data_IF_998604852244
#
_entry.id   IF_998604852244
#
_cell.length_a   1.000
_cell.length_b   1.000
_cell.length_c   1.000
_cell.angle_alpha   90.00
_cell.angle_beta   90.00
_cell.angle_gamma   90.00
#
_symmetry.space_group_name_H-M   'P 1'
#
loop_
_entity.id
_entity.type
_entity.pdbx_description
1 polymer ?
#
# COMPACT_ATOMS: atom_id res chain seq x y z
N UNK A 1 -23.28 -11.00 -9.87
CA UNK A 1 -22.25 -9.97 -9.52
C UNK A 1 -23.28 -8.92 -9.04
N UNK A 2 -22.68 -8.84 -7.46
CA UNK A 2 -23.21 -8.03 -6.62
C UNK A 2 -23.31 -6.48 -6.99
N UNK A 3 -24.61 -5.72 -6.65
CA UNK A 3 -24.75 -4.70 -6.82
C UNK A 3 -23.97 -3.27 -6.06
N UNK A 4 -22.64 -3.26 -6.00
CA UNK A 4 -22.22 -2.70 -5.73
C UNK A 4 -22.22 -1.50 -5.42
N UNK A 5 -23.50 -0.78 -6.59
CA UNK A 5 -23.86 0.35 -6.16
C UNK A 5 -24.58 0.47 -4.69
N UNK A 6 -25.81 -0.42 -4.59
CA UNK A 6 -26.27 -0.45 -3.56
C UNK A 6 -25.64 -0.83 -2.66
N UNK A 7 -24.73 -1.44 -2.51
CA UNK A 7 -24.09 -1.58 -1.63
C UNK A 7 -23.08 -0.94 -0.69
N UNK A 8 -22.42 0.01 -1.49
CA UNK A 8 -22.46 1.56 -0.95
C UNK A 8 -23.43 2.68 -0.30
N UNK A 9 -24.32 2.40 -1.33
CA UNK A 9 -25.50 3.23 -0.36
C UNK A 9 -25.94 2.53 0.99
N UNK A 10 -26.04 1.62 1.20
CA UNK A 10 -26.28 0.93 2.10
C UNK A 10 -25.16 1.31 3.39
N UNK A 11 -23.30 1.53 2.84
CA UNK A 11 -22.51 1.55 3.75
C UNK A 11 -22.79 2.91 4.70
N UNK A 12 -22.80 3.80 3.26
CA UNK A 12 -22.69 5.43 3.78
C UNK A 12 -24.07 5.60 4.82
N UNK A 13 -25.35 5.06 4.90
CA UNK A 13 -26.56 5.30 5.31
C UNK A 13 -26.12 4.23 6.58
N UNK A 14 -25.16 3.26 6.82
CA UNK A 14 -24.67 3.10 8.34
C UNK A 14 -23.60 4.03 9.09
N UNK A 15 -23.06 5.04 8.16
CA UNK A 15 -22.12 5.84 8.73
C UNK A 15 -22.81 7.21 9.18
N UNK A 16 -24.13 7.10 8.92
CA UNK A 16 -25.24 8.42 9.39
C UNK A 16 -25.42 8.20 10.76
N UNK A 17 -25.31 6.98 11.42
CA UNK A 17 -25.06 6.38 13.07
C UNK A 17 -24.12 7.24 13.64
N UNK A 18 -23.08 7.00 12.82
CA UNK A 18 -21.54 7.95 13.42
C UNK A 18 -21.79 9.54 13.12
N UNK A 19 -22.21 9.87 12.04
CA UNK A 19 -22.78 11.29 11.81
C UNK A 19 -23.59 11.90 12.58
N UNK A 20 -25.05 11.16 12.93
CA UNK A 20 -25.78 11.44 14.11
C UNK A 20 -24.52 11.53 15.72
N UNK A 21 -23.76 10.82 15.97
CA UNK A 21 -23.18 11.11 16.82
C UNK A 21 -22.16 11.86 17.03
N UNK A 22 -21.52 12.60 16.06
CA UNK A 22 -20.87 13.50 15.81
C UNK A 22 -21.40 14.84 16.08
N UNK A 23 -22.28 15.31 15.17
CA UNK A 23 -23.70 16.31 15.50
C UNK A 23 -24.16 16.00 17.16
N UNK A 24 -23.89 15.34 17.97
CA UNK A 24 -24.46 15.24 19.11
C UNK A 24 -22.75 15.83 19.89
N UNK A 25 -21.87 16.01 19.40
CA UNK A 25 -20.76 16.63 19.72
C UNK A 25 -19.79 15.33 20.59
N UNK A 26 -19.86 14.13 19.61
CA UNK A 26 -18.97 13.13 19.90
C UNK A 26 -17.80 13.44 18.68
N UNK A 27 -16.63 13.92 19.08
CA UNK A 27 -16.07 14.66 17.71
C UNK A 27 -14.44 13.58 17.87
N UNK A 28 -14.05 13.06 19.01
CA UNK A 28 -12.77 13.01 19.58
C UNK A 28 -11.78 12.37 18.47
N UNK A 29 -12.85 10.93 17.54
CA UNK A 29 -12.29 10.01 16.81
C UNK A 29 -12.12 10.35 15.21
N UNK A 30 -12.24 11.86 15.49
CA UNK A 30 -12.32 12.38 14.38
C UNK A 30 -11.24 13.72 14.15
N UNK A 31 -10.80 13.89 15.24
CA UNK A 31 -9.48 15.00 15.58
C UNK A 31 -8.36 14.57 15.14
N UNK A 32 -7.60 15.25 14.48
CA UNK A 32 -6.09 15.14 14.12
C UNK A 32 -5.05 14.34 15.43
N UNK A 33 -4.84 13.19 15.04
CA UNK A 33 -4.27 12.67 16.44
C UNK A 33 -2.54 11.95 15.75
N UNK A 34 -1.39 12.90 15.61
CA UNK A 34 -0.22 12.18 15.36
C UNK A 34 0.15 11.23 15.89
N UNK A 35 0.99 10.53 15.21
CA UNK A 35 1.48 8.99 14.86
C UNK A 35 2.75 9.03 14.47
N UNK A 36 3.80 8.19 14.80
CA UNK A 36 5.40 8.48 13.85
C UNK A 36 5.23 6.65 13.85
N UNK A 37 5.75 6.46 12.46
CA UNK A 37 6.31 4.90 12.21
C UNK A 37 7.68 5.45 11.30
N UNK A 38 8.06 3.96 11.64
CA UNK A 38 9.57 3.71 10.87
C UNK A 38 9.02 4.20 9.31
N UNK A 39 8.31 3.51 8.86
CA UNK A 39 8.20 3.27 7.35
C UNK A 39 7.48 4.70 6.13
N UNK A 40 6.62 5.39 7.58
CA UNK A 40 6.06 6.40 6.76
C UNK A 40 5.76 8.18 7.76
N UNK A 41 6.74 7.95 8.62
CA UNK A 41 7.00 9.06 9.37
C UNK A 41 5.87 9.55 10.05
N UNK A 42 5.66 11.38 10.49
CA UNK A 42 4.90 11.44 11.01
C UNK A 42 3.46 11.16 10.12
N UNK A 43 2.40 10.85 10.67
CA UNK A 43 0.89 10.63 10.24
C UNK A 43 -0.46 11.05 10.98
N UNK A 44 -1.64 10.78 10.87
CA UNK A 44 -2.50 10.75 11.89
C UNK A 44 -3.31 9.90 11.92
N UNK A 45 -3.32 9.31 13.25
CA UNK A 45 -4.48 7.67 13.47
C UNK A 45 -5.80 7.70 13.12
N UNK A 46 -6.30 9.19 12.75
CA UNK A 46 -8.26 9.50 12.58
C UNK A 46 -7.99 9.73 11.39
N UNK A 47 -7.27 10.03 10.28
CA UNK A 47 -7.65 10.24 9.17
C UNK A 47 -8.95 9.32 8.33
N UNK A 48 -8.29 8.01 8.71
CA UNK A 48 -9.52 6.72 8.16
C UNK A 48 -11.00 7.23 8.75
N UNK A 49 -11.32 7.75 9.69
CA UNK A 49 -12.31 8.53 10.36
C UNK A 49 -12.79 9.47 9.97
N UNK A 50 -11.91 10.61 9.60
CA UNK A 50 -12.30 11.42 8.89
C UNK A 50 -13.14 11.39 7.71
N UNK A 51 -12.67 10.79 7.04
CA UNK A 51 -12.57 10.14 5.69
C UNK A 51 -13.86 9.49 5.96
N UNK A 52 -14.19 8.60 6.46
CA UNK A 52 -15.48 8.28 6.61
C UNK A 52 -16.68 9.14 6.65
N UNK A 53 -16.41 10.23 7.80
CA UNK A 53 -17.17 10.95 8.16
C UNK A 53 -17.75 11.94 7.09
N UNK A 54 -16.64 12.33 5.95
CA UNK A 54 -16.56 13.19 4.91
C UNK A 54 -17.76 12.53 4.03
N UNK A 55 -17.35 11.53 3.74
CA UNK A 55 -18.27 10.72 2.64
C UNK A 55 -19.84 10.21 3.48
N UNK A 56 -20.25 10.85 4.64
CA UNK A 56 -20.74 10.58 5.00
C UNK A 56 -22.46 11.46 5.24
N UNK A 57 -21.42 12.94 5.26
CA UNK A 57 -21.93 14.37 4.78
C UNK A 57 -22.21 14.52 3.75
N UNK A 58 -20.87 13.91 2.91
CA UNK A 58 -21.28 14.10 1.42
C UNK A 58 -22.37 13.40 0.38
N UNK A 59 -22.88 12.66 1.42
CA UNK A 59 -24.07 11.22 0.78
C UNK A 59 -25.38 11.04 0.98
N UNK A 60 -25.36 11.63 2.34
CA UNK A 60 -26.55 11.68 3.22
C UNK A 60 -27.39 13.02 2.79
N UNK A 61 -28.95 12.62 2.89
CA UNK A 61 -29.69 13.77 2.28
C UNK A 61 -30.21 13.82 4.27
N UNK A 62 -30.53 13.37 4.88
CA UNK A 62 -31.03 13.24 6.15
C UNK A 62 -30.44 14.65 7.56
N UNK A 63 -29.33 14.96 6.67
CA UNK A 63 -29.01 15.94 8.17
C UNK A 63 -28.44 17.69 7.56
N UNK A 64 -29.12 17.80 6.04
CA UNK A 64 -28.64 18.82 5.37
C UNK A 64 -29.16 19.88 5.86
N UNK A 65 -30.36 20.34 6.51
CA UNK A 65 -31.06 21.23 7.34
C UNK A 65 -30.76 21.02 8.62
N UNK A 66 -29.65 20.25 9.30
CA UNK A 66 -29.23 20.61 10.94
C UNK A 66 -28.26 21.40 10.86
N UNK A 67 -28.89 22.08 11.94
CA UNK A 67 -28.49 23.13 12.18
C UNK A 67 -26.35 23.57 13.34
N UNK A 68 -25.92 22.26 12.77
CA UNK A 68 -24.64 22.38 13.54
C UNK A 68 -23.82 21.78 12.34
N UNK A 69 -23.90 21.53 11.06
CA UNK A 69 -23.74 20.55 10.01
C UNK A 69 -22.57 21.60 9.39
N UNK A 70 -22.48 22.67 9.33
CA UNK A 70 -21.45 23.89 8.43
C UNK A 70 -20.63 23.87 10.27
N UNK A 71 -20.67 23.88 11.38
CA UNK A 71 -19.90 23.88 12.10
C UNK A 71 -18.65 22.69 12.19
N UNK A 72 -19.46 21.62 12.08
CA UNK A 72 -19.28 20.24 12.05
C UNK A 72 -17.68 20.44 10.70
N UNK A 73 -18.45 20.65 9.82
CA UNK A 73 -17.51 20.81 8.51
C UNK A 73 -16.35 21.58 8.31
N UNK A 74 -16.73 22.84 9.21
CA UNK A 74 -15.54 23.45 9.59
C UNK A 74 -14.70 22.91 10.37
N UNK A 75 -15.05 22.23 11.64
CA UNK A 75 -13.87 21.63 12.38
C UNK A 75 -13.41 20.94 11.84
N UNK A 76 -13.88 19.57 10.92
CA UNK A 76 -12.88 18.18 10.19
C UNK A 76 -12.69 18.65 9.14
N UNK A 77 -12.27 20.36 8.36
CA UNK A 77 -11.06 21.15 7.13
C UNK A 77 -10.20 21.67 8.04
N UNK A 78 -10.40 21.92 9.38
CA UNK A 78 -9.28 22.04 10.24
C UNK A 78 -8.36 21.25 10.84
N UNK A 79 -9.11 20.11 11.15
CA UNK A 79 -8.11 18.58 11.56
C UNK A 79 -7.46 18.22 10.31
N UNK A 80 -7.79 18.52 9.24
CA UNK A 80 -7.15 17.73 7.89
C UNK A 80 -6.46 18.87 7.34
N UNK A 81 -6.31 20.06 7.43
CA UNK A 81 -5.27 21.26 7.18
C UNK A 81 -4.01 20.71 8.48
N UNK A 82 -4.28 21.03 9.68
CA UNK A 82 -3.03 20.05 10.52
C UNK A 82 -2.43 18.95 10.28
N UNK A 83 -3.14 17.76 9.69
CA UNK A 83 -2.81 16.74 9.01
C UNK A 83 -1.79 17.41 7.87
N UNK A 84 -2.30 18.01 6.63
CA UNK A 84 -1.87 17.91 5.59
C UNK A 84 -0.19 19.22 5.92
N UNK A 85 -0.25 19.83 7.13
CA UNK A 85 1.14 20.84 7.49
C UNK A 85 1.92 19.79 8.04
N UNK A 86 1.42 18.87 8.88
CA UNK A 86 2.45 18.26 9.95
C UNK A 86 2.57 16.73 8.97
N UNK A 87 1.96 16.12 8.03
CA UNK A 87 2.54 14.97 7.24
C UNK A 87 3.50 14.58 6.32
N UNK A 88 4.39 13.91 7.34
CA UNK A 88 5.78 13.70 6.75
C UNK A 88 5.48 13.32 5.23
N UNK A 89 4.15 12.28 4.79
CA UNK A 89 3.64 12.30 3.38
C UNK A 89 2.98 13.45 2.59
N UNK A 90 3.38 13.82 1.45
CA UNK A 90 3.13 14.81 0.52
C UNK A 90 1.54 14.31 -0.04
N UNK A 91 0.58 15.13 -0.43
CA UNK A 91 -0.48 14.91 -0.65
C UNK A 91 -2.03 15.53 -0.15
N UNK A 92 -3.57 15.77 -1.44
CA UNK A 92 -3.95 16.69 -0.90
C UNK A 92 -5.04 15.79 0.07
N UNK A 93 -4.90 14.64 -0.31
CA UNK A 93 -5.72 13.77 0.12
C UNK A 93 -7.15 14.10 0.51
N UNK A 94 -7.64 13.12 0.30
CA UNK A 94 -9.60 12.97 -0.56
C UNK A 94 -10.37 13.43 0.78
N UNK A 95 -10.12 13.43 1.61
CA UNK A 95 -10.85 14.14 2.81
C UNK A 95 -10.76 15.33 2.96
N UNK A 96 -9.83 16.21 2.75
CA UNK A 96 -9.66 17.72 2.09
C UNK A 96 -10.52 17.96 0.65
N UNK A 97 -10.45 17.13 -0.24
CA UNK A 97 -11.37 17.94 -1.23
C UNK A 97 -12.31 17.25 -1.07
N UNK A 98 -13.46 16.45 -0.31
CA UNK A 98 -14.67 16.48 -0.51
C UNK A 98 -14.84 17.50 1.00
N UNK A 99 -14.16 17.83 1.84
CA UNK A 99 -14.56 19.00 2.67
C UNK A 99 -14.62 20.30 2.26
N UNK A 100 -14.11 20.58 0.91
CA UNK A 100 -13.90 21.52 0.15
C UNK A 100 -15.22 21.66 -0.43
N UNK A 101 -15.70 20.61 -1.16
CA UNK A 101 -16.84 20.86 -1.60
C UNK A 101 -18.26 21.26 -0.55
N UNK A 102 -18.03 20.33 0.48
CA UNK A 102 -18.80 20.24 1.85
C UNK A 102 -18.54 22.14 2.11
N UNK A 103 -18.36 22.72 2.22
CA UNK A 103 -17.22 24.01 2.49
C UNK A 103 -18.14 24.96 1.66
N UNK A 104 -17.98 24.70 0.23
CA UNK A 104 -18.73 25.74 -0.59
C UNK A 104 -20.43 25.17 -0.62
N UNK A 105 -20.50 23.78 -0.37
CA UNK A 105 -21.87 23.70 -0.25
C UNK A 105 -22.98 24.21 0.83
N UNK A 106 -22.14 24.34 1.86
CA UNK A 106 -22.62 24.74 3.10
C UNK A 106 -22.74 26.26 3.57
N UNK A 107 -22.35 26.67 2.53
CA UNK A 107 -21.82 27.92 2.53
C UNK A 107 -21.14 28.64 3.44
N UNK A 108 -19.73 27.64 4.44
CA UNK A 108 -19.37 27.57 5.69
C UNK A 108 -18.35 29.50 5.68
N UNK A 109 -18.89 30.15 6.51
CA UNK A 109 -18.09 31.79 6.27
C UNK A 109 -16.30 31.27 6.40
N UNK A 110 -16.19 31.96 6.13
CA UNK A 110 -13.98 32.39 5.75
C UNK A 110 -13.50 31.19 4.94
N UNK A 111 -14.33 30.81 4.33
CA UNK A 111 -13.57 29.69 3.33
C UNK A 111 -12.73 29.58 2.07
N UNK A 112 -12.58 30.76 2.15
CA UNK A 112 -11.88 31.68 0.86
C UNK A 112 -10.76 31.59 1.55
N UNK A 113 -9.93 32.04 3.16
CA UNK A 113 -9.00 32.14 3.40
C UNK A 113 -8.91 30.49 4.02
N UNK A 114 -9.36 29.50 4.27
CA UNK A 114 -9.19 28.59 4.44
C UNK A 114 -8.83 27.56 3.55
N UNK A 115 -9.46 27.92 2.40
CA UNK A 115 -8.68 27.54 0.69
C UNK A 115 -7.44 27.61 0.75
N UNK A 116 -7.09 29.16 0.93
CA UNK A 116 -5.75 29.78 0.84
C UNK A 116 -4.40 28.53 1.27
N UNK A 117 -5.23 28.53 2.56
CA UNK A 117 -4.20 27.50 3.41
C UNK A 117 -3.94 26.41 3.13
N UNK A 118 -5.19 25.69 2.73
CA UNK A 118 -5.31 24.40 2.18
C UNK A 118 -4.63 24.05 0.81
N UNK A 119 -4.02 25.35 0.06
CA UNK A 119 -3.44 25.44 -1.18
C UNK A 119 -1.67 25.32 -0.44
N UNK A 120 -1.50 26.04 0.63
CA UNK A 120 -0.61 26.58 0.79
C UNK A 120 0.42 25.31 2.06
N UNK A 121 -0.82 24.17 2.13
CA UNK A 121 -0.60 23.12 3.11
C UNK A 121 1.04 22.36 2.69
N UNK A 122 0.99 22.31 1.49
CA UNK A 122 2.42 20.90 1.44
C UNK A 122 2.43 21.70 0.19
N UNK A 123 3.64 20.26 -0.41
CA UNK A 123 3.81 20.64 -1.82
C UNK A 123 2.64 20.16 -2.93
N UNK A 124 2.20 19.34 -2.82
CA UNK A 124 0.99 18.47 -4.02
C UNK A 124 0.00 19.45 -3.63
N UNK A 125 -0.81 20.00 -2.69
CA UNK A 125 -1.53 21.30 -2.19
C UNK A 125 -1.08 22.31 -3.11
N UNK A 126 -0.15 22.96 -3.07
CA UNK A 126 0.64 24.08 -3.71
C UNK A 126 0.35 23.97 -5.32
N UNK A 127 0.39 22.85 -5.78
CA UNK A 127 0.54 22.26 -7.20
C UNK A 127 -1.10 21.72 -8.03
N UNK A 128 -1.77 20.86 -7.41
CA UNK A 128 -3.20 20.56 -7.20
C UNK A 128 -4.38 20.49 -6.46
N UNK A 129 -3.99 21.17 -5.37
CA UNK A 129 -5.45 21.98 -4.95
C UNK A 129 -6.46 22.24 -5.24
N UNK A 130 -7.82 22.08 -5.45
CA UNK A 130 -8.57 22.96 -6.24
C UNK A 130 -10.07 23.19 -5.14
N UNK A 131 -10.44 24.51 -4.97
CA UNK A 131 -11.13 24.99 -4.24
C UNK A 131 -12.53 25.12 -5.14
N UNK A 132 -12.79 24.28 -5.98
CA UNK A 132 -14.08 24.19 -6.67
C UNK A 132 -14.24 22.80 -7.09
N UNK A 133 -13.70 21.73 -6.41
CA UNK A 133 -13.24 20.47 -6.10
C UNK A 133 -14.82 19.45 -6.57
N UNK A 134 -15.29 18.79 -6.87
CA UNK A 134 -16.97 18.36 -7.12
C UNK A 134 -16.43 16.61 -6.99
N UNK A 135 -16.71 15.82 -6.31
CA UNK A 135 -16.81 14.57 -6.02
C UNK A 135 -17.78 13.89 -6.68
N UNK A 136 -17.14 12.62 -7.27
CA UNK A 136 -18.26 11.88 -8.41
C UNK A 136 -19.38 11.53 -7.53
N UNK A 137 -20.81 11.73 -8.08
CA UNK A 137 -21.46 10.81 -7.66
C UNK A 137 -21.25 9.25 -7.51
N UNK A 138 -22.24 8.61 -6.49
CA UNK A 138 -22.23 7.35 -6.69
C UNK A 138 -22.62 6.35 -7.55
N UNK A 139 -23.44 7.13 -8.54
CA UNK A 139 -23.90 6.17 -9.86
C UNK A 139 -23.28 6.16 -10.61
N UNK A 140 -21.74 6.92 -10.77
CA UNK A 140 -21.39 7.14 -11.78
C UNK A 140 -19.63 6.45 -11.87
N UNK A 141 -19.19 5.62 -10.55
CA UNK A 141 -18.59 4.61 -9.87
C UNK A 141 -18.47 3.49 -10.69
N UNK A 142 -17.67 3.08 -11.19
CA UNK A 142 -16.79 1.63 -11.87
C UNK A 142 -17.19 1.17 -10.68
N UNK A 143 -16.84 -0.63 -10.89
CA UNK A 143 -16.50 -1.83 -9.87
C UNK A 143 -15.13 -1.15 -9.45
N UNK A 144 -14.38 -1.09 -10.20
CA UNK A 144 -12.63 -0.65 -9.72
C UNK A 144 -12.74 0.03 -8.60
N UNK A 145 -13.73 1.73 -9.02
CA UNK A 145 -13.57 2.36 -8.24
C UNK A 145 -14.41 2.40 -7.33
N UNK A 146 -15.42 1.83 -7.06
CA UNK A 146 -15.78 0.88 -5.72
C UNK A 146 -14.99 0.17 -5.01
N UNK A 147 -14.53 -0.37 -5.27
CA UNK A 147 -13.23 -1.36 -4.53
C UNK A 147 -12.45 -0.36 -3.96
N UNK A 148 -11.64 0.46 -4.76
CA UNK A 148 -10.93 1.29 -4.60
C UNK A 148 -11.09 2.41 -2.94
N UNK A 149 -12.51 2.71 -3.38
CA UNK A 149 -13.04 3.22 -2.18
C UNK A 149 -13.11 2.91 -0.96
N UNK A 150 -13.54 1.11 -0.71
CA UNK A 150 -14.07 0.27 -0.07
C UNK A 150 -12.55 -0.16 0.91
N UNK A 151 -11.42 -0.10 0.24
CA UNK A 151 -9.70 -0.25 0.44
C UNK A 151 -9.87 1.21 0.85
N UNK A 152 -9.76 2.78 0.72
CA UNK A 152 -9.24 3.85 1.37
C UNK A 152 -10.22 3.76 2.35
N UNK A 153 -11.30 3.24 2.81
CA UNK A 153 -12.08 3.39 3.81
C UNK A 153 -12.13 2.47 5.16
N UNK A 154 -11.31 1.16 4.44
CA UNK A 154 -11.01 0.47 4.90
C UNK A 154 -11.94 -0.55 5.23
N UNK A 155 -12.78 -0.62 4.80
CA UNK A 155 -14.10 -2.16 4.61
C UNK A 155 -13.68 -2.65 3.86
N UNK A 156 -12.43 -4.04 4.49
CA UNK A 156 -12.15 -4.72 3.92
C UNK A 156 -13.09 -6.00 4.24
N UNK A 157 -13.68 -6.30 4.62
CA UNK A 157 -14.66 -7.44 4.07
C UNK A 157 -15.47 -6.93 2.70
N UNK A 158 -16.24 -5.78 2.58
CA UNK A 158 -16.56 -5.36 1.36
C UNK A 158 -16.20 -5.39 0.32
N UNK A 159 -14.80 -5.05 0.70
CA UNK A 159 -13.94 -4.81 -0.70
C UNK A 159 -13.65 -6.37 -0.90
N UNK A 160 -13.30 -7.15 -0.01
CA UNK A 160 -12.52 -8.70 -0.31
C UNK A 160 -13.85 -9.23 -1.15
N UNK A 161 -15.26 -9.19 -0.64
CA UNK A 161 -16.75 -9.49 -1.67
C UNK A 161 -16.41 -9.25 -2.97
N UNK A 162 -16.86 -7.86 -3.29
CA UNK A 162 -16.45 -7.45 -4.66
C UNK A 162 -15.14 -7.96 -5.41
N UNK A 163 -14.13 -7.94 -4.71
CA UNK A 163 -12.64 -8.24 -5.01
C UNK A 163 -12.84 -9.56 -5.76
N UNK A 164 -13.13 -10.85 -4.88
CA UNK A 164 -13.32 -11.86 -4.97
C UNK A 164 -14.46 -11.92 -6.59
N UNK A 165 -15.51 -11.98 -6.47
CA UNK A 165 -16.37 -11.73 -7.51
C UNK A 165 -15.98 -11.12 -8.80
N UNK A 166 -15.39 -10.04 -8.64
CA UNK A 166 -14.56 -8.97 -9.83
C UNK A 166 -13.29 -10.40 -10.41
N UNK A 167 -12.73 -10.96 -9.72
CA UNK A 167 -11.38 -11.84 -10.21
C UNK A 167 -11.62 -12.82 -10.57
N UNK A 168 -13.09 -13.63 -10.17
CA UNK A 168 -13.07 -15.06 -10.98
C UNK A 168 -14.39 -14.92 -11.94
N UNK A 169 -14.66 -13.37 -11.83
CA UNK A 169 -16.14 -12.79 -12.81
C UNK A 169 -15.50 -13.73 -14.49
N UNK A 170 -16.54 -13.91 -15.22
CA UNK A 170 -15.96 -14.68 -16.76
C UNK A 170 -15.72 -13.24 -17.96
N UNK A 171 -15.43 -12.26 -17.56
CA UNK A 171 -14.95 -11.24 -18.21
C UNK A 171 -13.58 -11.50 -18.48
N UNK A 172 -12.81 -10.33 -19.39
CA UNK A 172 -11.56 -10.79 -20.27
C UNK A 172 -10.28 -11.10 -18.96
N UNK A 173 -9.90 -12.26 -18.75
CA UNK A 173 -8.51 -12.13 -17.70
C UNK A 173 -7.29 -11.82 -18.49
N UNK A 174 -7.16 -10.41 -17.81
CA UNK A 174 -6.18 -9.67 -18.75
C UNK A 174 -5.26 -9.52 -17.62
N UNK A 175 -3.69 -8.77 -17.94
CA UNK A 175 -2.65 -8.20 -17.05
C UNK A 175 -3.52 -7.21 -16.34
N UNK A 176 -4.22 -6.28 -16.94
CA UNK A 176 -4.47 -5.15 -16.24
C UNK A 176 -5.85 -5.35 -14.81
N UNK A 177 -6.21 -6.83 -15.06
CA UNK A 177 -7.39 -6.75 -14.19
C UNK A 177 -6.47 -7.70 -12.96
N UNK A 178 -6.08 -8.31 -13.66
CA UNK A 178 -4.67 -9.10 -12.67
C UNK A 178 -4.09 -8.58 -11.81
N UNK A 179 -3.38 -7.26 -12.31
CA UNK A 179 -2.57 -6.31 -11.05
C UNK A 179 -3.87 -5.51 -10.55
N UNK A 180 -4.59 -5.51 -10.75
CA UNK A 180 -5.37 -4.17 -10.42
C UNK A 180 -6.09 -5.26 -9.07
N UNK A 181 -6.45 -6.83 -9.12
CA UNK A 181 -7.30 -7.43 -8.06
C UNK A 181 -5.63 -7.45 -7.09
N UNK A 182 -4.23 -8.13 -7.62
CA UNK A 182 -3.78 -8.46 -6.55
C UNK A 182 -3.10 -7.57 -5.82
N UNK A 183 -3.11 -6.34 -6.26
CA UNK A 183 -2.52 -5.24 -5.61
C UNK A 183 -3.80 -4.64 -4.57
N UNK A 184 -5.30 -4.69 -4.66
CA UNK A 184 -6.04 -4.03 -3.92
C UNK A 184 -6.48 -5.82 -2.81
N UNK A 185 -5.66 -6.88 -3.09
CA UNK A 185 -5.66 -8.10 -2.08
C UNK A 185 -4.81 -7.85 -0.88
N UNK A 186 -4.00 -7.21 -2.08
CA UNK A 186 -2.82 -6.99 -0.98
C UNK A 186 -2.95 -5.99 0.25
N UNK A 187 -3.32 -4.94 -0.23
CA UNK A 187 -4.21 -3.95 0.46
C UNK A 187 -4.94 -4.18 1.55
N UNK A 188 -6.03 -4.96 1.16
CA UNK A 188 -6.56 -5.62 2.15
C UNK A 188 -6.40 -6.98 3.39
N UNK A 189 -5.02 -7.54 3.18
CA UNK A 189 -4.47 -8.52 3.33
C UNK A 189 -4.81 -9.51 3.29
N UNK A 190 -5.43 -10.15 1.94
CA UNK A 190 -6.21 -11.42 1.78
C UNK A 190 -4.80 -12.26 0.70
N UNK A 191 -4.27 -12.92 1.69
CA UNK A 191 -2.77 -13.42 0.92
C UNK A 191 -3.01 -14.67 0.26
N UNK A 192 -4.00 -15.37 0.35
CA UNK A 192 -4.96 -16.55 -0.75
C UNK A 192 -4.99 -15.86 -2.11
N UNK A 193 -6.01 -14.81 -2.26
CA UNK A 193 -5.77 -14.18 -3.14
C UNK A 193 -4.84 -13.17 -4.01
N UNK A 194 -4.08 -12.59 -3.16
CA UNK A 194 -3.01 -11.76 -3.92
C UNK A 194 -2.47 -13.35 -4.55
N UNK A 195 -1.63 -13.99 -3.90
CA UNK A 195 -0.96 -15.33 -4.33
C UNK A 195 -1.45 -15.56 -5.87
N UNK A 196 -3.14 -16.17 -5.90
CA UNK A 196 -3.32 -16.27 -7.12
C UNK A 196 -3.27 -15.48 -8.43
N UNK A 197 -3.57 -14.08 -8.61
CA UNK A 197 -3.35 -13.55 -8.99
C UNK A 197 -2.26 -12.78 -9.39
N UNK A 198 -1.18 -13.22 -8.51
CA UNK A 198 0.56 -13.72 -8.81
C UNK A 198 0.90 -14.53 -10.12
N UNK A 199 0.08 -15.10 -9.14
CA UNK A 199 0.41 -17.10 -10.11
C UNK A 199 -0.12 -17.03 -11.71
N UNK A 200 -1.54 -15.84 -11.72
CA UNK A 200 -2.00 -15.55 -12.98
C UNK A 200 -0.95 -15.18 -13.59
N UNK A 201 -0.88 -13.83 -13.66
CA UNK A 201 0.18 -12.82 -13.73
C UNK A 201 1.66 -13.61 -14.47
N UNK A 202 2.15 -14.26 -13.69
CA UNK A 202 3.32 -15.51 -14.04
C UNK A 202 2.95 -16.54 -15.36
N UNK A 203 1.90 -16.72 -15.09
CA UNK A 203 1.65 -17.99 -16.17
C UNK A 203 1.38 -16.95 -17.63
N UNK A 204 0.40 -15.46 -17.46
CA UNK A 204 0.95 -14.91 -18.95
C UNK A 204 1.53 -14.36 -19.02
N UNK A 205 2.55 -14.32 -18.52
CA UNK A 205 4.28 -13.48 -19.06
C UNK A 205 4.73 -14.87 -19.21
N UNK A 206 4.91 -16.26 -19.19
CA UNK A 206 5.23 -17.13 -19.22
C UNK A 206 5.24 -17.75 -20.39
N UNK A 207 3.56 -17.08 -20.99
CA UNK A 207 3.42 -17.26 -22.87
C UNK A 207 4.42 -16.26 -23.79
N UNK A 208 4.85 -15.50 -23.12
CA UNK A 208 5.29 -14.39 -24.12
C UNK A 208 7.07 -14.88 -24.45
N UNK A 209 7.62 -15.96 -23.43
CA UNK A 209 8.57 -16.23 -23.84
C UNK A 209 9.93 -15.34 -23.47
N UNK A 210 9.41 -14.20 -22.34
CA UNK A 210 10.14 -13.55 -22.09
C UNK A 210 11.22 -13.44 -20.48
N UNK A 211 12.87 -14.26 -20.65
CA UNK A 211 12.91 -14.59 -19.24
C UNK A 211 12.99 -13.80 -18.37
N UNK A 212 13.56 -12.11 -19.14
CA UNK A 212 13.58 -11.33 -17.41
C UNK A 212 12.49 -10.97 -16.48
N UNK A 213 11.17 -10.71 -17.79
CA UNK A 213 9.90 -10.64 -17.41
C UNK A 213 9.38 -11.64 -16.48
N UNK A 214 9.56 -12.54 -16.96
CA UNK A 214 9.65 -14.65 -16.14
C UNK A 214 9.93 -14.04 -14.76
N UNK A 215 11.52 -13.87 -14.60
CA UNK A 215 11.99 -13.60 -13.36
C UNK A 215 11.56 -12.63 -12.53
N UNK A 216 10.71 -11.79 -13.15
CA UNK A 216 10.45 -10.31 -11.94
C UNK A 216 8.85 -11.23 -11.61
N UNK A 217 8.42 -11.29 -12.35
CA UNK A 217 7.07 -12.35 -11.92
C UNK A 217 7.32 -13.19 -10.75
N UNK A 218 8.22 -14.51 -10.95
CA UNK A 218 8.74 -15.24 -9.85
C UNK A 218 9.47 -14.03 -8.90
N UNK A 219 9.54 -13.30 -8.68
CA UNK A 219 10.11 -12.80 -7.88
C UNK A 219 9.29 -12.04 -7.22
N UNK A 220 8.54 -11.30 -7.66
CA UNK A 220 7.17 -10.92 -6.95
C UNK A 220 6.53 -12.18 -6.18
N UNK A 221 6.24 -12.93 -6.86
CA UNK A 221 5.50 -14.19 -5.84
C UNK A 221 6.39 -14.71 -4.88
N UNK A 222 7.88 -14.48 -5.15
CA UNK A 222 8.84 -15.09 -4.05
C UNK A 222 8.99 -14.14 -2.80
N UNK A 223 8.85 -12.60 -3.15
CA UNK A 223 8.55 -11.88 -1.78
C UNK A 223 7.12 -12.06 -1.57
N UNK A 224 6.07 -12.24 -2.13
CA UNK A 224 4.48 -12.25 -1.32
C UNK A 224 4.99 -13.32 -0.25
N UNK A 225 5.29 -15.07 -0.94
CA UNK A 225 5.37 -15.89 -0.20
C UNK A 225 6.70 -15.72 1.30
N UNK A 226 7.57 -15.27 1.32
CA UNK A 226 8.68 -14.94 2.22
C UNK A 226 8.11 -13.78 3.05
N UNK A 227 7.18 -12.75 2.44
CA UNK A 227 6.29 -11.68 3.66
C UNK A 227 5.83 -12.60 4.53
N UNK A 228 4.97 -13.62 3.92
CA UNK A 228 3.86 -13.85 4.52
C UNK A 228 4.51 -15.20 5.30
N UNK A 229 5.71 -15.59 5.06
CA UNK A 229 6.30 -16.82 6.41
C UNK A 229 5.97 -18.14 5.41
N UNK A 230 5.82 -17.54 4.25
CA UNK A 230 5.44 -19.64 3.73
C UNK A 230 6.68 -19.81 2.67
N UNK A 231 7.84 -20.23 3.59
CA UNK A 231 9.49 -20.69 3.17
C UNK A 231 9.29 -21.45 2.32
N UNK A 232 8.46 -22.69 2.77
CA UNK A 232 8.54 -24.09 2.13
C UNK A 232 8.13 -23.96 0.09
N UNK A 233 6.84 -23.04 0.24
CA UNK A 233 6.34 -22.13 -1.62
C UNK A 233 7.59 -21.45 -1.80
N UNK A 234 7.96 -20.36 -0.99
CA UNK A 234 9.15 -19.65 -1.55
C UNK A 234 10.69 -20.07 -2.17
N UNK A 235 10.97 -21.46 -1.39
CA UNK A 235 12.07 -21.69 -1.77
C UNK A 235 11.81 -22.63 -3.09
N UNK A 236 10.23 -23.36 -3.70
CA UNK A 236 10.16 -23.60 -4.48
C UNK A 236 10.40 -22.70 -5.84
N UNK A 237 9.22 -21.70 -5.47
CA UNK A 237 9.54 -20.60 -6.59
C UNK A 237 11.24 -20.55 -7.11
N UNK A 238 12.08 -20.29 -5.89
CA UNK A 238 13.28 -19.85 -6.21
C UNK A 238 14.44 -20.79 -6.45
N UNK A 239 13.99 -22.16 -6.65
CA UNK A 239 14.22 -23.57 -7.39
C UNK A 239 14.22 -23.44 -8.68
N UNK A 240 13.19 -22.47 -9.36
CA UNK A 240 12.39 -22.22 -10.54
C UNK A 240 13.54 -21.41 -10.81
N UNK A 241 13.38 -20.29 -10.16
CA UNK A 241 14.01 -18.82 -10.21
C UNK A 241 15.72 -18.92 -10.94
N UNK A 242 16.69 -19.68 -9.95
CA UNK A 242 17.69 -19.73 -10.01
C UNK A 242 18.33 -19.93 -11.73
N UNK A 243 17.86 -21.30 -12.63
CA UNK A 243 18.05 -21.42 -13.45
C UNK A 243 18.08 -20.33 -14.48
N UNK A 244 16.88 -19.83 -14.36
CA UNK A 244 16.17 -18.69 -15.59
C UNK A 244 17.05 -17.51 -15.26
N UNK A 245 17.65 -17.34 -13.90
CA UNK A 245 18.69 -16.03 -13.70
C UNK A 245 19.86 -16.26 -14.18
N UNK A 246 20.66 -17.91 -13.63
CA UNK A 246 21.62 -17.60 -14.68
C UNK A 246 21.85 -17.62 -16.30
N UNK A 247 20.58 -17.77 -17.15
CA UNK A 247 20.21 -17.38 -18.56
C UNK A 247 20.47 -16.52 -18.90
N UNK A 248 20.80 -15.07 -17.59
CA UNK A 248 21.12 -13.51 -17.83
C UNK A 248 21.84 -13.50 -17.34
N UNK A 249 22.69 -13.09 -18.85
CA UNK A 249 24.49 -12.41 -19.37
C UNK A 249 24.14 -11.16 -17.23
N UNK A 250 24.91 -11.88 -16.44
CA UNK A 250 25.38 -10.81 -15.40
C UNK A 250 24.41 -10.71 -14.52
N UNK A 251 23.37 -11.50 -14.08
CA UNK A 251 22.34 -11.22 -13.45
C UNK A 251 22.16 -10.74 -12.12
N UNK A 252 23.81 -11.09 -11.62
CA UNK A 252 23.45 -10.77 -10.00
C UNK A 252 24.28 -9.04 -9.96
N UNK A 253 24.65 -8.90 -11.07
CA UNK A 253 24.87 -7.36 -11.18
C UNK A 253 23.48 -6.13 -11.52
N UNK A 254 22.23 -7.11 -11.51
CA UNK A 254 20.83 -6.33 -12.00
C UNK A 254 20.30 -6.32 -10.60
N UNK A 255 18.63 -4.91 -10.96
CA UNK A 255 18.22 -5.57 -9.77
C UNK A 255 17.07 -6.55 -9.56
N UNK A 256 16.99 -7.29 -10.33
CA UNK A 256 16.18 -8.55 -10.21
C UNK A 256 17.54 -9.65 -9.45
N UNK A 257 18.77 -9.83 -10.19
CA UNK A 257 19.56 -11.01 -9.03
C UNK A 257 19.75 -10.29 -7.76
N UNK A 258 20.09 -8.97 -7.53
CA UNK A 258 20.37 -8.77 -5.76
C UNK A 258 19.05 -9.25 -4.85
N UNK A 259 18.04 -8.43 -5.57
CA UNK A 259 16.60 -8.81 -5.07
C UNK A 259 16.47 -10.32 -4.73
N UNK A 260 16.39 -11.42 -5.94
CA UNK A 260 16.87 -12.89 -5.36
C UNK A 260 17.40 -13.19 -4.53
N UNK A 261 18.92 -12.81 -4.51
CA UNK A 261 19.38 -12.68 -3.13
C UNK A 261 19.45 -12.61 -1.66
N UNK A 262 18.58 -11.12 -1.84
CA UNK A 262 18.12 -10.84 -0.44
C UNK A 262 17.28 -11.68 0.10
N UNK A 263 15.82 -12.21 -0.94
CA UNK A 263 14.48 -13.19 -0.75
C UNK A 263 15.55 -14.45 -0.30
N UNK A 264 16.74 -14.93 -1.16
CA UNK A 264 17.22 -16.05 -0.68
C UNK A 264 17.84 -16.30 1.09
N UNK A 265 18.32 -14.96 1.36
CA UNK A 265 18.43 -14.51 2.28
C UNK A 265 17.76 -14.86 3.87
N UNK A 266 16.15 -14.28 3.15
CA UNK A 266 15.06 -14.82 4.10
C UNK A 266 14.69 -16.09 4.35
N UNK A 267 14.90 -16.47 3.17
CA UNK A 267 14.38 -18.35 3.24
C UNK A 267 15.61 -18.70 4.32
N UNK A 268 17.05 -18.69 4.11
CA UNK A 268 18.48 -19.45 4.73
C UNK A 268 17.87 -18.86 6.12
N UNK A 269 17.27 -18.14 6.42
CA UNK A 269 17.16 -17.53 8.06
C UNK A 269 16.06 -18.01 8.91
N UNK A 270 15.26 -18.66 7.90
CA UNK A 270 14.02 -19.49 8.67
C UNK A 270 13.86 -20.89 8.55
N UNK A 271 14.55 -21.36 7.40
CA UNK A 271 14.80 -23.00 7.10
C UNK A 271 15.90 -23.21 7.73
N UNK A 272 15.76 -25.00 7.83
CA UNK A 272 17.45 -25.33 8.24
C UNK A 272 17.33 -26.38 7.28
N UNK A 273 16.74 -27.70 7.11
CA UNK A 273 16.62 -28.07 6.08
C UNK A 273 17.75 -27.64 4.27
N UNK A 274 17.26 -26.28 3.98
CA UNK A 274 17.49 -25.53 2.96
C UNK A 274 18.62 -24.65 2.90
N UNK A 275 18.42 -24.45 4.09
CA UNK A 275 19.60 -23.39 4.56
C UNK A 275 21.40 -23.55 3.67
N UNK A 276 21.98 -25.19 4.19
CA UNK A 276 23.54 -25.36 3.50
C UNK A 276 23.52 -25.44 2.07
N UNK A 277 22.73 -25.59 1.15
CA UNK A 277 22.36 -25.81 -0.12
C UNK A 277 22.01 -24.30 -1.21
N UNK A 278 21.55 -23.74 0.03
CA UNK A 278 20.72 -22.16 -0.54
C UNK A 278 22.33 -21.10 -0.22
N UNK A 279 22.95 -21.56 1.27
CA UNK A 279 24.22 -20.44 1.33
C UNK A 279 25.30 -21.00 0.02
N UNK A 280 25.53 -22.37 -0.17
CA UNK A 280 26.29 -22.78 -1.11
C UNK A 280 26.48 -22.27 -2.37
N UNK A 281 25.05 -21.99 -2.68
CA UNK A 281 24.85 -21.20 -3.82
C UNK A 281 25.06 -19.66 -4.31
N UNK A 282 24.55 -18.95 -2.99
CA UNK A 282 24.91 -17.44 -2.92
C UNK A 282 25.77 -16.76 -2.43
N UNK A 283 26.78 -17.61 -1.26
CA UNK A 283 27.79 -17.07 -0.85
C UNK A 283 29.03 -16.85 -2.10
N UNK A 284 29.34 -17.04 -2.78
CA UNK A 284 30.31 -17.03 -3.74
C UNK A 284 29.18 -15.45 -4.99
N UNK A 285 28.53 -15.74 -4.81
CA UNK A 285 27.89 -14.69 -5.56
C UNK A 285 28.03 -13.61 -4.61
N UNK A 286 27.85 -13.55 -3.39
CA UNK A 286 27.62 -12.09 -2.88
C UNK A 286 28.91 -12.03 -2.63
N UNK A 287 29.75 -12.62 -2.31
CA UNK A 287 31.56 -12.26 -2.26
C UNK A 287 31.96 -11.03 -3.87
N UNK A 288 31.23 -11.63 -4.65
CA UNK A 288 31.67 -11.38 -5.67
C UNK A 288 31.08 -9.77 -6.01
N UNK A 289 29.64 -9.62 -5.50
CA UNK A 289 29.04 -8.24 -5.60
C UNK A 289 29.19 -7.42 -4.51
N UNK A 290 30.26 -8.29 -3.80
CA UNK A 290 30.23 -7.71 -2.54
C UNK A 290 30.43 -5.73 -2.52
N UNK A 291 30.62 -4.82 -3.37
CA UNK A 291 30.54 -3.53 -3.11
C UNK A 291 29.17 -3.02 -3.61
N UNK A 292 28.30 -3.52 -4.31
CA UNK A 292 27.13 -3.39 -5.42
C UNK A 292 25.62 -3.76 -4.20
N UNK A 293 25.70 -3.82 -3.29
CA UNK A 293 24.64 -4.78 -2.54
C UNK A 293 24.37 -3.38 -1.87
N UNK A 294 22.56 -3.25 -1.56
CA UNK A 294 21.83 -2.50 -1.04
C UNK A 294 21.26 -2.59 0.48
N UNK A 295 21.47 -1.76 1.49
CA UNK A 295 21.30 -1.87 2.91
C UNK A 295 20.47 -3.47 3.05
N UNK A 296 19.41 -3.55 2.77
CA UNK A 296 18.57 -4.61 3.22
C UNK A 296 19.35 -5.71 2.77
N UNK A 297 20.03 -6.19 1.84
CA UNK A 297 20.84 -7.09 1.23
C UNK A 297 22.05 -7.36 1.96
N UNK A 298 22.62 -6.54 2.60
CA UNK A 298 24.12 -6.66 3.20
C UNK A 298 23.42 -7.24 4.93
N UNK A 299 22.26 -6.64 5.40
CA UNK A 299 22.00 -6.49 6.70
C UNK A 299 21.47 -8.24 6.57
N UNK A 300 20.26 -8.54 5.77
CA UNK A 300 20.55 -9.95 5.87
C UNK A 300 21.29 -10.98 5.69
N UNK A 301 22.00 -10.84 4.40
CA UNK A 301 23.58 -11.68 4.44
C UNK A 301 24.02 -11.76 5.47
N UNK A 302 24.41 -10.50 6.03
CA UNK A 302 24.86 -10.83 7.57
C UNK A 302 24.46 -11.44 8.69
N UNK A 303 23.53 -11.35 9.03
CA UNK A 303 22.87 -12.59 9.99
C UNK A 303 22.40 -13.75 9.36
N UNK A 304 22.84 -14.06 8.04
CA UNK A 304 22.69 -15.39 6.92
C UNK A 304 23.98 -15.96 7.30
N UNK A 305 25.20 -15.09 6.87
CA UNK A 305 26.64 -16.03 7.26
C UNK A 305 27.08 -16.22 8.44
N UNK A 306 26.42 -15.58 9.86
CA UNK A 306 26.09 -15.93 11.03
C UNK A 306 25.39 -16.94 11.39
N UNK A 307 24.19 -17.43 11.22
CA UNK A 307 23.34 -18.23 10.82
C UNK A 307 24.35 -20.04 10.49
N UNK A 308 25.17 -19.46 9.22
CA UNK A 308 25.99 -20.61 8.32
C UNK A 308 27.13 -20.71 8.83
N UNK A 309 27.56 -20.20 10.07
CA UNK A 309 28.86 -20.11 10.79
C UNK A 309 30.04 -19.23 9.73
N UNK A 310 29.98 -18.71 8.96
CA UNK A 310 30.89 -17.80 8.24
C UNK A 310 31.11 -16.50 8.85
N UNK A 311 31.42 -16.57 10.26
CA UNK A 311 31.51 -15.72 11.08
C UNK A 311 32.36 -14.20 10.42
N UNK A 312 33.32 -14.55 9.57
CA UNK A 312 34.22 -13.28 8.73
C UNK A 312 33.33 -12.65 7.83
N UNK A 313 32.51 -13.45 7.19
CA UNK A 313 31.97 -12.85 6.25
C UNK A 313 30.78 -12.29 6.69
N UNK A 314 30.15 -12.65 7.58
CA UNK A 314 29.24 -11.81 8.86
C UNK A 314 29.51 -9.97 9.14
N UNK A 315 30.79 -10.32 9.52
CA UNK A 315 31.72 -9.45 10.46
C UNK A 315 31.63 -8.05 8.61
N UNK A 316 32.30 -8.88 7.99
CA UNK A 316 32.46 -7.81 6.46
C UNK A 316 31.02 -7.12 6.09
N UNK A 317 29.86 -7.97 6.15
CA UNK A 317 29.13 -7.78 5.52
C UNK A 317 28.16 -6.51 6.86
N UNK A 318 28.58 -6.71 8.03
CA UNK A 318 28.18 -5.91 8.97
C UNK A 318 28.29 -4.97 8.48
N UNK A 319 29.48 -4.36 8.73
CA UNK A 319 30.46 -3.33 8.57
C UNK A 319 30.03 -2.35 7.30
N UNK A 320 29.91 -3.17 6.17
CA UNK A 320 29.44 -2.72 4.74
C UNK A 320 27.97 -2.12 4.69
N UNK A 321 26.97 -2.66 6.07
CA UNK A 321 25.44 -2.37 6.07
C UNK A 321 25.84 -0.95 6.99
N UNK A 322 26.90 -1.16 8.00
CA UNK A 322 27.11 0.34 8.98
C UNK A 322 27.38 1.59 8.25
N UNK A 323 28.70 1.25 7.33
CA UNK A 323 29.29 1.94 6.56
C UNK A 323 28.09 2.75 5.62
N UNK A 324 27.11 2.06 4.81
CA UNK A 324 26.15 2.63 4.18
C UNK A 324 24.97 3.29 4.73
N UNK A 325 24.91 3.16 5.95
CA UNK A 325 23.18 3.53 6.79
C UNK A 325 23.93 4.87 7.48
N UNK A 326 25.17 4.83 7.68
CA UNK A 326 26.09 6.44 8.23
C UNK A 326 25.61 7.98 7.79
N UNK A 327 25.28 8.35 8.35
CA UNK A 327 25.01 10.09 8.10
C UNK A 327 25.70 10.82 7.38
N UNK A 328 26.76 10.30 7.07
CA UNK A 328 27.95 10.59 6.19
C UNK A 328 28.20 9.86 4.59
N UNK A 329 27.69 8.86 4.63
CA UNK A 329 27.49 8.59 3.38
C UNK A 329 27.09 8.45 2.21
#
# INVERSE_FOLDING_TARGET
MTDYKKLLKELFKKYDEELALALDGNIEQYCYKEIYTKEYGTNDANYKNRLRLSYAILYTHKYEEHFRIDGLILKLFNEELFDRESNSFQGIGRSLEILTELMNKYDVPDREVLFERAKQANFDCYGGYNSKYVSPKLESYSLEEAVELLVELDEKELAQKLLVEYTYSNDICDEAKMYFCMRNFKNIGDVDNEIYCAKMLLNMEAMTGNNYAICNRMLELLIIYNKNKQYDEASKVLDMLIPRLHSIDEWYNTGIGRNALEQCMDIILHTEDLAEDLWEWSEPILKQIIEKMHGSLYNKASFAAYKMGDFLFAEILSNKYDELMSPLG
#
